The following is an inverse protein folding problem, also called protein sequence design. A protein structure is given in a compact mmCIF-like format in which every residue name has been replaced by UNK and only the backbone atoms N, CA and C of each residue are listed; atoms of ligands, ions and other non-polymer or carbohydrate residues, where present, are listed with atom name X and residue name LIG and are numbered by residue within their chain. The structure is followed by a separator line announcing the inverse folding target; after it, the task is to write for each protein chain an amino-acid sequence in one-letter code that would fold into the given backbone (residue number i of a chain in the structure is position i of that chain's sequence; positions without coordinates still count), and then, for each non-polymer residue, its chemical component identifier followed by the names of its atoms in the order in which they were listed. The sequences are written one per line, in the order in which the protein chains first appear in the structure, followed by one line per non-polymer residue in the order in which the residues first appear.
data_IF_825074948827
#
_entry.id   IF_825074948827
#
_cell.length_a   1.000
_cell.length_b   1.000
_cell.length_c   1.000
_cell.angle_alpha   90.00
_cell.angle_beta   90.00
_cell.angle_gamma   90.00
#
_symmetry.space_group_name_H-M   'P 1'
#
loop_
_entity.id
_entity.type
_entity.pdbx_description
1 polymer ?
#
# COMPACT_ATOMS: atom_id res chain seq x y z
N UNK A 1 -15.78 -12.83 2.83
CA UNK A 1 -14.39 -13.27 2.32
C UNK A 1 -14.40 -15.17 3.41
N UNK A 2 -14.07 -15.78 2.37
CA UNK A 2 -13.83 -16.90 2.67
C UNK A 2 -11.92 -17.33 2.51
N UNK A 3 -12.16 -17.86 3.73
CA UNK A 3 -10.59 -18.23 4.39
C UNK A 3 -10.46 -20.00 4.84
N UNK A 4 -9.19 -20.44 4.56
CA UNK A 4 -8.87 -21.27 5.04
C UNK A 4 -8.39 -20.80 6.29
N UNK A 5 -8.30 -21.27 7.48
CA UNK A 5 -8.02 -21.04 9.05
C UNK A 5 -6.69 -22.37 9.10
N UNK A 6 -5.64 -22.03 10.54
CA UNK A 6 -5.05 -23.01 11.11
C UNK A 6 -4.68 -23.83 11.09
N UNK A 7 -6.04 -24.19 11.56
CA UNK A 7 -7.12 -25.89 11.28
C UNK A 7 -7.02 -26.12 10.36
N UNK A 8 -6.82 -25.58 8.95
CA UNK A 8 -7.75 -26.30 7.81
C UNK A 8 -8.83 -25.98 7.55
N UNK A 9 -9.34 -25.45 8.54
CA UNK A 9 -11.24 -25.41 8.50
C UNK A 9 -11.73 -23.83 7.44
N UNK A 10 -12.50 -24.51 6.74
CA UNK A 10 -13.06 -23.22 5.81
C UNK A 10 -14.23 -22.29 6.41
N UNK A 11 -13.88 -21.18 6.63
CA UNK A 11 -14.83 -19.81 6.67
C UNK A 11 -15.24 -19.18 6.04
N UNK A 12 -16.65 -18.35 6.18
CA UNK A 12 -16.88 -17.88 5.62
C UNK A 12 -17.03 -16.27 6.40
N UNK A 13 -16.60 -14.77 6.54
CA UNK A 13 -16.50 -14.52 7.13
C UNK A 13 -16.92 -13.36 7.05
N UNK A 14 -17.82 -12.29 7.30
CA UNK A 14 -18.16 -10.71 7.01
C UNK A 14 -17.92 -9.85 8.32
N UNK A 15 -18.83 -8.55 8.47
CA UNK A 15 -18.92 -7.62 9.23
C UNK A 15 -19.49 -8.33 10.34
N UNK A 16 -20.61 -8.89 10.44
CA UNK A 16 -21.65 -9.52 10.95
C UNK A 16 -21.26 -10.79 11.68
N UNK A 17 -20.84 -11.58 10.92
CA UNK A 17 -20.41 -12.99 11.11
C UNK A 17 -19.34 -13.65 12.12
N UNK A 18 -18.47 -12.71 11.65
CA UNK A 18 -16.83 -12.77 12.70
C UNK A 18 -16.15 -11.52 12.77
N UNK A 19 -16.68 -10.40 13.78
CA UNK A 19 -16.45 -8.85 12.98
C UNK A 19 -14.74 -9.22 13.66
N UNK A 20 -14.44 -9.13 14.34
CA UNK A 20 -13.22 -9.15 15.24
C UNK A 20 -12.13 -9.65 13.89
N UNK A 21 -11.90 -11.34 13.45
CA UNK A 21 -11.85 -11.63 12.41
C UNK A 21 -11.86 -11.19 10.93
N UNK A 22 -12.90 -10.60 10.56
CA UNK A 22 -13.15 -9.30 9.43
C UNK A 22 -12.59 -8.02 9.58
N UNK A 23 -12.36 -7.65 10.79
CA UNK A 23 -11.18 -6.49 10.97
C UNK A 23 -9.56 -6.55 10.91
N UNK A 24 -9.64 -7.72 11.67
CA UNK A 24 -8.09 -8.19 11.67
C UNK A 24 -7.26 -8.22 10.17
N UNK A 25 -8.43 -9.31 9.48
CA UNK A 25 -8.02 -9.63 7.80
C UNK A 25 -7.74 -8.25 6.90
N UNK A 26 -8.00 -7.29 7.15
CA UNK A 26 -8.49 -5.86 6.34
C UNK A 26 -7.19 -5.11 6.62
N UNK A 27 -6.12 -5.49 7.15
CA UNK A 27 -4.58 -4.92 7.77
C UNK A 27 -3.51 -5.73 7.72
N UNK A 28 -3.89 -6.64 8.54
CA UNK A 28 -3.08 -7.63 9.39
C UNK A 28 -2.26 -8.26 8.21
N UNK A 29 -2.62 -8.42 6.87
CA UNK A 29 -1.89 -9.13 5.93
C UNK A 29 -2.18 -10.85 6.15
N UNK A 30 -1.39 -11.81 6.03
CA UNK A 30 -1.12 -13.12 6.21
C UNK A 30 -1.23 -13.91 7.21
N UNK A 31 -1.75 -13.08 8.50
CA UNK A 31 -1.19 -13.53 9.82
C UNK A 31 -2.67 -14.45 10.35
N UNK A 32 -3.79 -14.36 9.58
CA UNK A 32 -4.97 -15.12 10.27
C UNK A 32 -5.53 -16.39 9.30
N UNK A 33 -5.14 -16.64 8.09
CA UNK A 33 -5.72 -17.41 7.33
C UNK A 33 -4.91 -17.33 6.15
N UNK A 34 -5.64 -18.28 5.08
CA UNK A 34 -5.27 -18.38 3.60
C UNK A 34 -6.82 -17.62 3.06
N UNK A 35 -6.70 -16.12 2.61
CA UNK A 35 -7.79 -16.08 1.58
C UNK A 35 -7.90 -16.65 -0.12
N UNK A 36 -9.26 -17.26 0.00
CA UNK A 36 -9.56 -17.94 -1.02
C UNK A 36 -10.62 -17.11 -1.80
N UNK A 37 -11.36 -16.23 -1.37
CA UNK A 37 -12.26 -15.63 -1.96
C UNK A 37 -12.62 -14.25 -1.37
N UNK A 38 -13.30 -13.16 -2.18
CA UNK A 38 -13.35 -11.79 -1.59
C UNK A 38 -14.40 -11.15 -2.42
N UNK A 39 -15.48 -10.26 -1.41
CA UNK A 39 -16.23 -9.47 -2.27
C UNK A 39 -16.26 -8.69 -1.90
N UNK A 40 -15.95 -7.72 -3.16
CA UNK A 40 -15.58 -6.01 -2.99
C UNK A 40 -16.58 -5.25 -3.44
N UNK A 41 -16.89 -3.95 -2.91
CA UNK A 41 -16.95 -2.72 -3.84
C UNK A 41 -16.58 -2.70 -4.93
N UNK A 42 -16.94 -2.23 -6.10
CA UNK A 42 -16.38 -1.73 -7.56
C UNK A 42 -17.09 -0.61 -7.32
N UNK A 43 -16.65 0.80 -8.09
CA UNK A 43 -16.71 2.09 -8.16
C UNK A 43 -16.39 2.18 -9.83
N UNK A 44 -17.50 3.13 -10.42
CA UNK A 44 -17.37 3.96 -11.95
C UNK A 44 -15.91 4.04 -12.12
N UNK A 45 -15.35 3.70 -13.15
CA UNK A 45 -14.12 4.09 -14.15
C UNK A 45 -14.17 5.40 -14.24
N UNK A 46 -13.10 6.65 -13.55
CA UNK A 46 -13.22 7.88 -13.65
C UNK A 46 -12.31 7.81 -15.07
N UNK A 47 -10.80 7.26 -14.77
CA UNK A 47 -9.72 7.72 -15.85
C UNK A 47 -9.37 6.43 -16.54
N UNK A 48 -9.31 6.42 -17.95
CA UNK A 48 -8.97 5.33 -18.86
C UNK A 48 -7.33 5.18 -19.20
N UNK A 49 -6.53 6.20 -18.70
CA UNK A 49 -5.27 5.91 -19.09
C UNK A 49 -4.82 6.43 -17.67
N UNK A 50 -3.34 5.85 -17.18
CA UNK A 50 -2.44 6.08 -16.22
C UNK A 50 -1.03 6.40 -16.20
N UNK A 51 -0.56 7.34 -15.84
CA UNK A 51 1.01 7.41 -15.87
C UNK A 51 1.43 6.89 -14.72
N UNK A 52 2.93 6.42 -15.07
CA UNK A 52 3.91 5.99 -13.29
C UNK A 52 5.01 6.50 -14.28
N UNK A 53 5.77 7.23 -12.98
CA UNK A 53 6.75 7.82 -12.88
C UNK A 53 7.57 6.83 -12.24
N UNK A 54 9.08 6.75 -12.26
CA UNK A 54 9.96 5.97 -10.86
C UNK A 54 11.08 6.83 -10.69
N UNK A 55 11.20 7.99 -9.92
CA UNK A 55 12.65 8.61 -9.53
C UNK A 55 13.24 7.76 -8.00
N UNK A 56 14.56 8.32 -8.43
CA UNK A 56 15.33 7.31 -7.41
C UNK A 56 16.00 8.30 -6.77
N UNK A 57 15.99 8.66 -5.85
CA UNK A 57 16.98 9.24 -4.63
C UNK A 57 18.16 9.28 -4.03
N UNK A 58 19.05 9.51 -4.01
CA UNK A 58 20.39 9.26 -3.12
C UNK A 58 19.58 9.59 -1.01
N UNK A 59 20.06 8.51 -0.03
CA UNK A 59 19.69 8.46 0.82
C UNK A 59 19.77 10.24 2.02
N UNK A 60 20.68 11.39 1.46
CA UNK A 60 20.94 12.67 1.92
C UNK A 60 19.37 13.50 1.35
N UNK A 61 18.32 13.02 0.38
CA UNK A 61 17.32 13.87 -0.19
C UNK A 61 16.23 13.03 1.10
N UNK A 62 16.04 12.04 1.41
CA UNK A 62 15.14 11.60 1.93
C UNK A 62 14.15 12.74 2.43
N UNK A 63 14.63 13.41 3.44
CA UNK A 63 13.80 14.68 4.49
C UNK A 63 13.29 15.56 3.76
N UNK A 64 13.94 16.15 2.35
CA UNK A 64 13.42 16.84 1.53
C UNK A 64 12.24 16.38 0.63
N UNK A 65 12.30 14.89 0.14
CA UNK A 65 11.39 14.30 -0.54
C UNK A 65 10.29 14.03 0.22
N UNK A 66 10.04 13.74 1.75
CA UNK A 66 9.06 13.81 2.23
C UNK A 66 8.28 15.10 2.64
N UNK A 67 8.59 16.21 2.98
CA UNK A 67 8.51 17.35 3.20
C UNK A 67 7.80 17.67 1.76
N UNK A 68 8.30 17.49 0.20
CA UNK A 68 7.97 18.36 -0.92
C UNK A 68 6.37 17.33 -0.77
N UNK A 69 6.54 15.97 -0.69
CA UNK A 69 5.45 14.89 -0.69
C UNK A 69 4.29 15.31 0.41
N UNK A 70 4.81 15.70 1.73
CA UNK A 70 3.88 16.58 2.28
C UNK A 70 3.10 17.92 1.98
N UNK A 71 3.72 18.60 1.29
CA UNK A 71 3.45 20.03 1.22
C UNK A 71 2.73 19.79 -0.52
N UNK A 72 3.16 18.71 -1.43
CA UNK A 72 2.34 18.59 -2.59
C UNK A 72 1.16 17.94 -3.01
N UNK A 73 1.60 16.61 -2.38
CA UNK A 73 0.77 15.31 -2.57
C UNK A 73 -0.49 15.46 -1.57
N UNK A 74 -0.19 15.59 -0.20
CA UNK A 74 -1.05 15.38 0.60
C UNK A 74 -2.50 16.76 0.70
N UNK A 75 -3.42 16.56 0.75
CA UNK A 75 -4.32 17.40 0.97
C UNK A 75 -5.20 17.39 2.09
N UNK A 76 -4.82 18.27 2.97
CA UNK A 76 -6.01 17.89 4.07
C UNK A 76 -5.31 16.84 5.31
N UNK A 77 -4.34 16.19 5.19
CA UNK A 77 -3.81 15.09 5.80
C UNK A 77 -4.24 14.03 4.60
N UNK A 78 -4.68 13.80 3.69
CA UNK A 78 -5.07 12.63 3.47
C UNK A 78 -4.59 12.50 1.77
N UNK A 79 -4.51 11.33 1.18
CA UNK A 79 -3.68 11.02 -0.40
C UNK A 79 -4.98 11.99 -1.23
N UNK A 80 -4.80 12.44 -2.25
CA UNK A 80 -5.96 12.23 -3.33
C UNK A 80 -5.98 11.12 -3.85
N UNK A 81 -7.62 10.96 -4.57
CA UNK A 81 -8.25 9.30 -4.81
C UNK A 81 -7.66 9.37 -6.07
N UNK A 82 -6.92 10.02 -7.59
CA UNK A 82 -6.24 10.11 -8.58
C UNK A 82 -4.82 9.98 -7.90
N UNK A 83 -4.36 9.91 -6.81
CA UNK A 83 -3.11 9.82 -6.90
C UNK A 83 -2.54 8.67 -5.98
N UNK A 84 -1.55 7.61 -6.46
CA UNK A 84 -1.03 6.74 -5.64
C UNK A 84 0.39 7.07 -5.40
N UNK A 85 1.24 7.25 -4.37
CA UNK A 85 2.09 7.49 -3.92
C UNK A 85 2.67 6.29 -3.15
N UNK A 86 4.04 5.75 -3.57
CA UNK A 86 4.71 5.12 -2.47
C UNK A 86 5.94 4.57 -2.92
N UNK A 87 6.69 4.43 -1.49
CA UNK A 87 7.95 4.28 -1.79
C UNK A 87 9.02 2.99 -1.54
N UNK A 88 9.82 3.00 -2.02
CA UNK A 88 11.18 1.71 -1.31
C UNK A 88 12.51 2.40 -0.98
N UNK A 89 12.59 1.48 0.13
CA UNK A 89 14.00 1.45 0.52
C UNK A 89 15.00 0.23 0.41
N UNK A 90 16.28 0.95 -0.16
CA UNK A 90 17.01 -0.21 -0.92
C UNK A 90 18.46 0.18 -0.09
N UNK A 91 19.29 -0.42 0.40
CA UNK A 91 20.75 -0.52 0.58
C UNK A 91 21.56 -0.93 -0.94
N UNK A 92 22.20 -0.20 -1.56
CA UNK A 92 22.79 -0.20 -2.74
C UNK A 92 24.12 -0.09 -2.64
N UNK A 93 24.89 -0.76 -1.60
CA UNK A 93 26.58 -0.11 -1.66
C UNK A 93 27.40 0.10 -2.79
N UNK A 94 26.95 0.02 -3.69
CA UNK A 94 27.69 0.17 -4.71
C UNK A 94 27.46 1.59 -5.25
N UNK A 95 26.18 2.16 -4.99
CA UNK A 95 26.14 3.05 -5.34
C UNK A 95 25.49 4.26 -4.49
N UNK A 96 25.39 4.05 -3.28
CA UNK A 96 26.09 4.84 -1.90
C UNK A 96 26.47 3.79 -0.81
N UNK A 97 27.60 3.90 -0.37
CA UNK A 97 28.26 2.95 0.62
C UNK A 97 27.53 3.39 2.21
N UNK A 98 26.97 4.42 1.96
CA UNK A 98 26.99 5.19 3.32
C UNK A 98 25.21 5.55 3.38
N UNK A 99 24.49 5.15 2.69
CA UNK A 99 22.86 5.56 2.27
C UNK A 99 21.85 4.93 2.23
N UNK A 100 21.08 4.53 2.51
CA UNK A 100 19.55 3.88 1.75
C UNK A 100 19.09 4.37 0.83
N UNK A 101 19.05 4.45 -0.39
CA UNK A 101 18.33 4.84 -1.45
C UNK A 101 16.66 4.99 -1.37
N UNK A 102 15.92 5.81 -1.69
CA UNK A 102 14.45 5.64 -1.46
C UNK A 102 13.62 6.03 -3.04
N UNK A 103 13.05 5.07 -3.66
CA UNK A 103 12.47 5.08 -4.78
C UNK A 103 11.42 6.06 -4.28
N UNK A 104 10.49 6.49 -5.41
CA UNK A 104 9.30 7.18 -5.73
C UNK A 104 8.71 7.20 -5.94
N UNK A 105 7.72 6.54 -6.61
CA UNK A 105 6.72 6.46 -7.92
C UNK A 105 5.24 7.04 -7.66
N UNK A 106 4.94 7.95 -8.08
CA UNK A 106 4.25 8.62 -8.31
C UNK A 106 3.57 8.26 -9.40
N UNK A 107 1.90 7.45 -8.74
CA UNK A 107 1.07 6.61 -10.55
C UNK A 107 -0.02 7.69 -10.11
N UNK A 108 -0.63 8.50 -11.45
CA UNK A 108 -1.69 9.64 -11.67
C UNK A 108 -2.40 8.89 -12.76
#
# INVERSE_FOLDING_TARGET
MTVVLADGTVATIDAQSEPDLWWAMRGAGHNFGIVTSVTAKIYPRIHTTYAIETLMFTGDKVAALYQAANDHLLRNGAQPVDLINWSYWFNVPTIDPKGRFSFYAPAA
#
